data_IF_746549608030
#
_entry.id   IF_746549608030
#
_cell.length_a   1.000
_cell.length_b   1.000
_cell.length_c   1.000
_cell.angle_alpha   90.00
_cell.angle_beta   90.00
_cell.angle_gamma   90.00
#
_symmetry.space_group_name_H-M   'P 1'
#
loop_
_entity.id
_entity.type
_entity.pdbx_description
1 polymer ?
#
# COMPACT_ATOMS: atom_id res chain seq x y z
N UNK A 1 -79.19 -26.86 -12.52
CA UNK A 1 -79.12 -25.73 -12.72
C UNK A 1 -78.20 -24.84 -11.45
N UNK A 2 -77.33 -25.48 -11.11
CA UNK A 2 -76.27 -24.16 -11.47
C UNK A 2 -75.94 -23.38 -10.28
N UNK A 3 -75.00 -22.99 -9.22
CA UNK A 3 -73.83 -22.78 -9.92
C UNK A 3 -72.95 -22.89 -8.79
N UNK A 4 -71.66 -23.20 -8.90
CA UNK A 4 -70.31 -23.22 -8.35
C UNK A 4 -69.54 -21.86 -8.60
N UNK A 5 -69.29 -21.08 -7.32
CA UNK A 5 -68.68 -20.71 -7.51
C UNK A 5 -67.66 -20.85 -5.67
N UNK A 6 -66.47 -21.03 -5.77
CA UNK A 6 -65.31 -20.25 -6.24
C UNK A 6 -64.40 -19.72 -4.82
N UNK A 7 -63.33 -20.53 -4.46
CA UNK A 7 -62.92 -20.10 -3.16
C UNK A 7 -61.42 -19.40 -4.01
N UNK A 8 -61.41 -17.98 -3.44
CA UNK A 8 -60.76 -17.33 -4.17
C UNK A 8 -58.98 -17.38 -3.07
N UNK A 9 -57.86 -17.90 -3.43
CA UNK A 9 -56.87 -17.69 -3.14
C UNK A 9 -56.27 -16.61 -3.35
N UNK A 10 -56.30 -15.43 -2.25
CA UNK A 10 -55.20 -14.34 -2.32
C UNK A 10 -53.93 -14.20 -1.74
N UNK A 11 -52.78 -14.87 -2.92
CA UNK A 11 -51.15 -14.99 -2.80
C UNK A 11 -50.47 -13.60 -3.01
N UNK A 12 -50.59 -13.12 -2.04
CA UNK A 12 -49.42 -11.99 -1.59
C UNK A 12 -48.23 -11.62 -2.29
N UNK A 13 -47.56 -11.61 -3.89
CA UNK A 13 -46.11 -11.69 -4.10
C UNK A 13 -45.98 -10.70 -3.42
N UNK A 14 -45.12 -11.12 -1.95
CA UNK A 14 -44.03 -10.08 -1.90
C UNK A 14 -42.68 -9.86 -2.60
N UNK A 15 -43.06 -8.56 -3.16
CA UNK A 15 -41.98 -8.00 -4.34
C UNK A 15 -40.46 -7.91 -3.33
N UNK A 16 -39.94 -8.96 -2.93
CA UNK A 16 -38.35 -8.59 -2.87
C UNK A 16 -37.30 -7.61 -3.56
N UNK A 17 -37.85 -6.27 -3.18
CA UNK A 17 -36.65 -5.33 -4.08
C UNK A 17 -35.22 -5.53 -3.58
N UNK A 18 -34.65 -6.50 -4.20
CA UNK A 18 -33.23 -6.13 -4.14
C UNK A 18 -32.28 -5.05 -4.51
N UNK A 19 -32.60 -4.29 -3.53
CA UNK A 19 -31.63 -3.50 -3.81
C UNK A 19 -30.18 -3.32 -3.76
N UNK A 20 -29.63 -4.09 -5.17
CA UNK A 20 -28.40 -3.79 -5.65
C UNK A 20 -28.11 -2.31 -5.32
N UNK A 21 -27.50 -2.24 -4.00
CA UNK A 21 -26.45 -0.78 -3.91
C UNK A 21 -25.54 -1.27 -4.99
N UNK A 22 -25.27 0.08 -6.04
CA UNK A 22 -24.57 -0.36 -6.95
C UNK A 22 -23.14 -0.10 -5.87
N UNK A 23 -21.92 -0.61 -6.01
CA UNK A 23 -20.87 -0.68 -5.85
C UNK A 23 -20.31 0.47 -6.50
N UNK A 24 -20.41 1.94 -5.64
CA UNK A 24 -20.16 3.00 -5.87
C UNK A 24 -18.78 2.71 -5.81
N UNK A 25 -17.86 2.25 -6.71
CA UNK A 25 -16.27 3.24 -7.01
C UNK A 25 -16.26 4.54 -6.36
N UNK A 26 -16.33 4.86 -4.64
CA UNK A 26 -15.75 6.10 -5.11
C UNK A 26 -14.96 7.31 -5.33
N UNK A 27 -15.61 7.48 -6.67
CA UNK A 27 -14.55 8.61 -7.56
C UNK A 27 -13.60 9.44 -6.84
N UNK A 28 -12.59 10.06 -6.50
CA UNK A 28 -12.09 10.94 -5.74
C UNK A 28 -12.95 12.30 -5.15
N UNK A 29 -13.05 12.41 -4.44
CA UNK A 29 -13.65 13.87 -4.33
C UNK A 29 -13.22 14.94 -4.40
N UNK A 30 -12.10 14.87 -4.66
CA UNK A 30 -11.40 15.81 -5.77
C UNK A 30 -11.25 15.72 -7.12
N UNK A 31 -11.86 15.23 -7.98
CA UNK A 31 -11.82 15.39 -9.11
C UNK A 31 -13.17 15.85 -10.06
N UNK A 32 -12.67 16.73 -10.74
CA UNK A 32 -13.88 17.62 -11.67
C UNK A 32 -14.85 16.58 -11.86
N UNK A 33 -16.06 17.01 -11.36
CA UNK A 33 -17.38 16.27 -12.09
C UNK A 33 -17.54 16.12 -13.49
N UNK A 34 -17.59 15.01 -14.08
CA UNK A 34 -17.20 14.25 -15.49
C UNK A 34 -16.09 13.58 -15.73
N UNK A 35 -14.87 13.90 -14.62
CA UNK A 35 -13.58 13.75 -14.80
C UNK A 35 -13.40 12.23 -14.10
N UNK A 36 -14.54 11.69 -13.21
CA UNK A 36 -13.94 10.22 -12.58
C UNK A 36 -13.22 9.68 -13.20
N UNK A 37 -12.32 9.07 -12.51
CA UNK A 37 -11.57 7.56 -12.77
C UNK A 37 -11.42 6.82 -11.48
N UNK A 38 -12.64 5.71 -11.83
CA UNK A 38 -12.65 4.87 -10.98
C UNK A 38 -11.94 3.68 -10.74
N UNK A 39 -10.47 4.08 -11.41
CA UNK A 39 -9.46 3.11 -10.65
C UNK A 39 -8.55 4.30 -10.60
N UNK A 40 -8.38 5.88 -10.07
CA UNK A 40 -7.89 6.15 -8.85
C UNK A 40 -7.76 5.91 -7.51
N UNK A 41 -6.31 5.84 -7.28
CA UNK A 41 -6.54 5.85 -5.44
C UNK A 41 -6.45 7.08 -4.81
N UNK A 42 -7.79 6.85 -4.31
CA UNK A 42 -7.97 8.50 -3.50
C UNK A 42 -7.98 8.56 -2.03
N UNK A 43 -8.18 9.20 -1.55
CA UNK A 43 -7.74 9.46 -0.18
C UNK A 43 -8.90 9.06 0.47
N UNK A 44 -10.52 8.52 -0.01
CA UNK A 44 -11.52 7.84 0.46
C UNK A 44 -11.44 6.54 0.31
N UNK A 45 -10.61 6.25 0.03
CA UNK A 45 -9.99 4.65 0.13
C UNK A 45 -8.73 3.91 1.52
N UNK A 46 -8.73 5.37 1.95
CA UNK A 46 -7.94 4.87 2.98
C UNK A 46 -8.96 4.76 4.30
N UNK A 47 -8.84 3.64 5.03
CA UNK A 47 -9.53 3.01 6.04
C UNK A 47 -9.57 4.14 6.83
N UNK A 48 -10.78 4.56 7.80
CA UNK A 48 -10.46 5.53 9.14
C UNK A 48 -10.42 4.64 10.12
N UNK A 49 -10.20 3.18 10.08
CA UNK A 49 -9.29 2.46 11.30
C UNK A 49 -8.13 1.58 10.43
N UNK A 50 -7.41 2.76 10.18
CA UNK A 50 -6.25 2.00 9.53
C UNK A 50 -5.27 1.54 10.41
N UNK A 51 -4.92 0.66 10.42
CA UNK A 51 -3.11 0.40 11.29
C UNK A 51 -2.85 1.92 11.28
N UNK A 52 -2.39 2.51 12.63
CA UNK A 52 -1.50 3.57 12.90
C UNK A 52 0.00 3.28 13.30
N UNK A 53 0.75 4.33 13.05
CA UNK A 53 2.45 4.12 13.28
C UNK A 53 2.48 3.95 15.20
N UNK A 54 1.73 4.37 15.34
CA UNK A 54 1.64 4.72 17.33
C UNK A 54 1.63 3.08 17.92
N UNK A 55 0.53 2.57 16.83
CA UNK A 55 0.26 0.86 17.36
C UNK A 55 1.67 -0.25 17.35
N UNK A 56 2.61 0.25 16.33
CA UNK A 56 4.02 -0.51 16.24
C UNK A 56 5.09 0.45 16.38
N UNK A 57 5.41 0.80 17.74
CA UNK A 57 6.29 1.35 18.41
C UNK A 57 7.71 0.93 18.27
N UNK A 58 8.62 1.43 17.83
CA UNK A 58 9.86 1.29 18.21
C UNK A 58 10.83 2.45 18.63
N UNK A 59 12.15 2.25 19.46
CA UNK A 59 12.80 3.67 19.42
C UNK A 59 13.43 3.79 18.76
N UNK A 60 13.87 5.21 17.82
CA UNK A 60 14.34 5.48 16.91
C UNK A 60 16.47 5.54 17.11
N UNK A 61 16.84 4.90 16.13
CA UNK A 61 18.46 4.75 16.66
C UNK A 61 19.13 6.20 16.01
N UNK A 62 20.01 6.16 16.68
CA UNK A 62 20.72 7.73 16.70
C UNK A 62 22.10 7.56 16.28
N UNK A 63 22.69 6.18 16.37
CA UNK A 63 23.99 5.87 16.40
C UNK A 63 24.75 5.91 14.73
N UNK A 64 26.03 5.37 14.69
CA UNK A 64 26.67 5.23 13.19
C UNK A 64 25.93 4.51 12.36
N UNK A 65 25.84 4.99 11.38
CA UNK A 65 25.82 3.84 9.92
C UNK A 65 26.55 2.66 9.86
N UNK A 66 26.68 2.14 9.44
CA UNK A 66 27.69 1.37 8.58
C UNK A 66 27.37 1.21 7.60
N UNK A 67 29.02 0.44 6.70
CA UNK A 67 28.88 0.44 5.21
C UNK A 67 28.21 -0.25 4.75
N UNK A 68 27.48 -0.30 3.59
CA UNK A 68 26.52 -1.26 3.22
C UNK A 68 27.64 -2.81 2.85
N UNK A 69 27.19 -3.57 3.11
CA UNK A 69 27.37 -4.57 2.30
C UNK A 69 26.66 -5.51 1.25
N UNK A 70 27.05 -5.29 0.34
CA UNK A 70 26.41 -5.24 -0.89
C UNK A 70 27.25 -6.82 -1.98
N UNK A 71 29.00 -7.21 -1.43
CA UNK A 71 29.24 -7.76 -2.71
C UNK A 71 29.25 -9.48 -2.91
N UNK A 72 28.45 -9.92 -1.46
CA UNK A 72 28.47 -11.26 -1.52
C UNK A 72 26.72 -11.38 -2.21
N UNK A 73 25.92 -10.48 -2.21
CA UNK A 73 24.88 -10.46 -2.68
C UNK A 73 24.24 -9.87 -4.08
N UNK A 74 24.45 -10.93 -5.63
CA UNK A 74 24.18 -10.38 -6.87
C UNK A 74 23.55 -8.99 -7.05
N UNK A 75 22.17 -9.21 -6.35
CA UNK A 75 21.26 -7.96 -6.64
C UNK A 75 21.53 -6.53 -5.84
N UNK A 76 21.82 -6.69 -4.87
CA UNK A 76 22.73 -5.66 -4.23
C UNK A 76 23.70 -4.92 -4.83
N UNK A 77 24.73 -5.80 -5.90
CA UNK A 77 25.89 -5.43 -6.44
C UNK A 77 25.44 -4.66 -7.61
N UNK A 78 24.12 -5.06 -8.00
CA UNK A 78 23.87 -3.81 -9.01
C UNK A 78 23.76 -2.60 -8.96
N UNK A 79 23.06 -2.73 -7.51
CA UNK A 79 22.93 -1.28 -7.65
C UNK A 79 23.50 -0.59 -6.20
N UNK A 80 24.55 -1.01 -6.02
CA UNK A 80 25.80 -0.16 -5.50
C UNK A 80 25.88 1.21 -5.11
N UNK A 81 25.50 1.31 -6.10
CA UNK A 81 26.01 3.54 -6.00
C UNK A 81 24.63 3.79 -5.05
N UNK A 82 23.16 3.06 -5.79
CA UNK A 82 22.54 3.71 -4.90
C UNK A 82 22.34 3.28 -3.60
N UNK A 83 22.67 2.17 -3.33
CA UNK A 83 22.38 1.57 -1.88
C UNK A 83 23.46 2.61 -0.73
N UNK A 84 24.52 2.60 -1.06
CA UNK A 84 25.57 3.16 -0.68
C UNK A 84 25.59 4.92 -0.41
N UNK A 85 24.93 5.29 -1.25
CA UNK A 85 23.97 6.96 -1.58
C UNK A 85 23.42 7.08 -0.27
N UNK A 86 22.34 5.91 -0.36
CA UNK A 86 21.12 6.04 0.94
C UNK A 86 21.92 5.94 2.05
N UNK A 87 23.00 4.83 2.34
CA UNK A 87 23.83 5.20 3.51
C UNK A 87 24.50 6.57 4.06
N UNK A 88 24.99 7.11 3.05
CA UNK A 88 25.56 8.86 3.29
C UNK A 88 24.86 9.80 3.60
N UNK A 89 23.49 9.78 2.49
CA UNK A 89 22.75 10.61 2.91
C UNK A 89 21.57 10.79 3.56
N UNK A 90 21.47 9.42 3.76
CA UNK A 90 20.35 9.48 5.34
C UNK A 90 20.31 8.69 6.74
N UNK A 91 19.78 9.25 7.22
CA UNK A 91 19.56 8.56 8.45
C UNK A 91 18.74 7.27 8.85
N UNK A 92 18.93 6.42 9.95
CA UNK A 92 18.21 5.74 9.71
C UNK A 92 16.58 6.21 10.54
N UNK A 93 15.84 5.78 9.45
CA UNK A 93 14.54 6.75 8.92
C UNK A 93 13.13 5.36 9.01
N UNK A 94 13.30 4.54 9.38
CA UNK A 94 12.57 3.15 9.65
C UNK A 94 12.40 2.21 10.37
N UNK A 95 11.80 2.26 11.51
CA UNK A 95 11.29 1.31 12.02
C UNK A 95 13.04 0.78 12.97
N UNK A 96 13.03 2.24 13.72
CA UNK A 96 14.09 1.87 14.91
C UNK A 96 16.10 2.26 13.70
N UNK A 97 16.51 1.14 13.58
CA UNK A 97 17.90 0.83 12.88
C UNK A 97 17.84 0.85 11.47
N UNK A 98 16.88 0.87 10.41
CA UNK A 98 16.76 0.73 9.42
C UNK A 98 16.43 1.68 8.35
N UNK A 99 17.23 2.27 7.54
CA UNK A 99 16.68 2.38 6.10
C UNK A 99 16.13 2.34 5.02
N UNK A 100 14.89 2.57 5.00
CA UNK A 100 14.43 2.64 3.37
C UNK A 100 15.09 3.54 2.18
N UNK A 101 15.77 3.08 1.20
CA UNK A 101 15.99 3.47 -0.05
C UNK A 101 15.34 2.83 -1.09
N UNK A 102 14.81 3.89 -1.81
CA UNK A 102 14.11 3.90 -3.01
C UNK A 102 14.95 4.15 -4.33
N UNK A 103 14.52 4.20 -5.55
CA UNK A 103 14.65 4.49 -6.83
C UNK A 103 14.23 4.16 -7.91
N UNK A 104 14.05 4.99 -9.24
CA UNK A 104 13.04 4.59 -10.36
C UNK A 104 13.87 2.86 -10.38
N UNK A 105 12.79 1.88 -11.08
CA UNK A 105 13.41 0.76 -12.07
C UNK A 105 12.38 0.71 -13.48
N UNK A 106 11.95 1.86 -13.85
CA UNK A 106 11.21 2.05 -14.99
C UNK A 106 10.14 2.94 -14.84
N UNK A 107 9.54 2.96 -16.30
CA UNK A 107 7.98 3.89 -16.47
C UNK A 107 7.61 3.59 -15.05
N UNK A 108 6.67 4.67 -14.20
CA UNK A 108 6.20 5.13 -13.04
C UNK A 108 6.51 3.53 -12.02
N UNK A 109 7.67 3.32 -11.92
CA UNK A 109 8.05 1.76 -11.22
C UNK A 109 9.20 2.50 -10.26
N UNK A 110 8.56 1.86 -9.06
CA UNK A 110 10.12 2.34 -8.06
C UNK A 110 10.19 0.90 -7.45
N UNK A 111 11.33 0.64 -7.12
CA UNK A 111 12.06 -0.31 -6.35
C UNK A 111 12.15 -0.01 -4.93
N UNK A 112 12.57 -0.76 -3.89
CA UNK A 112 13.03 -0.58 -2.99
C UNK A 112 13.92 -1.53 -2.57
N UNK A 113 14.70 -1.03 -1.26
CA UNK A 113 15.41 -2.11 -0.15
C UNK A 113 15.67 -1.12 1.26
N UNK A 114 15.56 -2.31 1.94
CA UNK A 114 15.65 -1.70 3.63
C UNK A 114 17.45 -2.24 3.77
N UNK A 115 17.84 -1.46 4.57
CA UNK A 115 19.30 -1.73 4.90
C UNK A 115 19.51 -1.62 6.50
N UNK A 116 20.02 -2.50 6.87
CA UNK A 116 20.11 -2.58 8.60
C UNK A 116 21.40 -0.89 8.55
N UNK A 117 21.08 -0.61 9.22
CA UNK A 117 22.21 0.64 9.81
C UNK A 117 22.98 0.29 10.75
N UNK A 118 23.15 -0.45 11.38
CA UNK A 118 24.05 -1.38 12.32
C UNK A 118 25.13 -1.91 11.73
N UNK A 119 24.42 -3.08 10.60
CA UNK A 119 24.97 -3.76 9.90
C UNK A 119 25.43 -3.69 8.79
N UNK A 120 25.12 -2.74 7.81
CA UNK A 120 25.07 -2.60 6.50
C UNK A 120 24.32 -3.57 6.25
N UNK A 121 23.45 -4.45 6.48
CA UNK A 121 23.23 -5.77 5.83
C UNK A 121 21.94 -5.40 4.75
N UNK A 122 21.51 -5.51 3.27
CA UNK A 122 20.50 -4.93 2.38
C UNK A 122 19.85 -6.43 2.61
N UNK A 123 18.36 -6.11 2.97
CA UNK A 123 16.94 -6.95 2.69
C UNK A 123 16.11 -6.46 0.97
N UNK A 124 15.72 -7.35 0.77
CA UNK A 124 14.86 -7.55 -0.72
C UNK A 124 13.41 -7.62 0.38
N UNK A 125 12.42 -6.93 0.52
CA UNK A 125 11.97 -7.01 1.49
C UNK A 125 10.08 -7.54 0.30
N UNK A 126 10.05 -8.31 -0.07
CA UNK A 126 9.06 -9.20 -1.17
C UNK A 126 8.07 -8.72 -0.38
N UNK A 127 6.82 -8.36 -1.01
CA UNK A 127 5.84 -7.70 -1.22
C UNK A 127 5.71 -6.53 -1.28
N UNK A 128 6.78 -5.62 -1.42
CA UNK A 128 6.93 -4.33 -1.25
C UNK A 128 8.25 -4.00 -2.21
N UNK A 129 8.98 -4.92 -2.66
CA UNK A 129 10.17 -4.96 -3.24
C UNK A 129 10.42 -3.32 -4.87
N UNK A 130 9.49 -3.68 -5.53
CA UNK A 130 8.89 -3.08 -6.24
C UNK A 130 7.60 -2.90 -6.21
N UNK A 131 6.88 -1.75 -6.91
CA UNK A 131 5.81 -0.82 -6.62
C UNK A 131 5.33 0.35 -7.42
N UNK A 132 4.13 0.05 -8.38
CA UNK A 132 3.66 0.77 -9.57
C UNK A 132 2.80 2.05 -9.49
N UNK A 133 3.32 2.81 -9.42
CA UNK A 133 3.22 4.50 -8.99
C UNK A 133 1.95 5.19 -10.19
N UNK A 134 0.65 4.78 -10.08
CA UNK A 134 0.17 5.16 -11.26
C UNK A 134 -1.47 5.26 -10.91
N UNK A 135 -2.01 6.69 -11.25
CA UNK A 135 -3.43 6.03 -10.94
C UNK A 135 -3.31 6.94 -9.22
N UNK A 136 -3.54 7.59 -9.06
CA UNK A 136 -2.80 7.63 -7.39
C UNK A 136 -3.87 9.80 -7.26
N UNK A 137 -4.58 9.53 -6.36
CA UNK A 137 -4.94 10.82 -6.57
C UNK A 137 -3.46 11.61 -5.56
N UNK A 138 -3.67 13.47 -6.24
CA UNK A 138 -2.92 14.18 -5.84
C UNK A 138 -3.08 14.55 -3.95
N UNK A 139 -3.97 14.83 -3.29
CA UNK A 139 -4.02 14.91 -1.99
C UNK A 139 -3.70 13.24 -1.21
N UNK A 140 -3.95 12.68 -1.75
CA UNK A 140 -3.18 11.28 -1.57
C UNK A 140 -2.29 10.78 -1.04
N UNK A 141 -1.77 11.84 -2.77
CA UNK A 141 0.06 11.63 -2.97
C UNK A 141 0.90 12.36 -2.02
N UNK A 142 0.23 13.77 -1.95
CA UNK A 142 0.86 14.98 -0.99
C UNK A 142 0.88 14.32 0.33
N UNK A 143 -0.06 13.76 0.80
CA UNK A 143 0.58 12.93 2.24
C UNK A 143 1.02 12.46 2.89
N UNK A 144 2.48 12.49 2.13
CA UNK A 144 3.57 11.70 2.52
C UNK A 144 4.15 11.20 1.77
N UNK A 145 3.39 10.86 0.27
CA UNK A 145 3.90 10.03 -0.75
C UNK A 145 3.27 8.61 -0.99
N UNK A 146 3.63 7.90 -2.05
CA UNK A 146 3.26 6.25 -2.09
C UNK A 146 3.90 5.44 -1.57
N UNK A 147 5.12 5.91 -0.44
CA UNK A 147 5.24 5.10 0.70
C UNK A 147 5.69 5.74 1.63
N UNK A 148 4.98 5.66 2.98
CA UNK A 148 5.26 6.02 4.20
C UNK A 148 5.22 5.43 5.14
N UNK A 149 6.71 5.79 6.09
CA UNK A 149 6.83 4.91 7.04
C UNK A 149 7.81 5.78 8.22
N UNK A 150 8.16 5.85 9.58
CA UNK A 150 8.58 6.30 10.17
C UNK A 150 9.98 5.68 11.29
N UNK A 151 11.04 6.73 11.58
CA UNK A 151 12.16 6.13 11.71
C UNK A 151 11.05 5.45 13.69
N UNK A 152 10.17 5.64 14.01
CA UNK A 152 9.61 5.19 15.71
C UNK A 152 9.14 4.62 15.47
N UNK A 153 8.26 4.06 14.48
CA UNK A 153 7.60 2.59 13.98
C UNK A 153 7.97 1.86 13.12
N UNK A 154 7.16 0.47 13.28
CA UNK A 154 7.76 -0.59 12.48
C UNK A 154 6.48 -1.00 11.10
N UNK A 155 5.41 0.16 11.16
CA UNK A 155 4.63 0.18 9.97
C UNK A 155 5.04 0.83 9.20
N UNK A 156 5.06 0.45 7.71
CA UNK A 156 5.34 0.60 6.86
C UNK A 156 3.77 0.62 5.60
N UNK A 157 3.38 1.23 4.91
CA UNK A 157 2.29 1.55 3.72
C UNK A 157 2.93 1.72 3.12
N UNK A 158 2.32 1.38 1.78
CA UNK A 158 2.41 1.32 0.10
C UNK A 158 1.45 1.51 -0.08
N UNK A 159 1.24 2.24 -1.59
CA UNK A 159 0.13 2.75 -2.37
C UNK A 159 -0.05 2.92 -3.56
N UNK A 160 -0.33 1.99 -4.42
CA UNK A 160 0.05 1.47 -5.89
C UNK A 160 0.37 0.05 -5.80
N UNK A 161 0.98 -0.89 -6.70
CA UNK A 161 0.75 -1.79 -7.20
C UNK A 161 2.22 -2.72 -6.91
N UNK A 162 1.99 -3.06 -5.71
CA UNK A 162 2.73 -3.83 -5.23
C UNK A 162 3.76 -5.01 -6.16
N UNK A 163 5.08 -5.17 -6.19
CA UNK A 163 5.24 -6.20 -6.60
C UNK A 163 4.98 -6.06 -8.25
N UNK A 164 4.49 -5.07 -9.01
CA UNK A 164 4.20 -4.85 -10.27
C UNK A 164 2.68 -5.83 -10.71
N UNK A 165 2.22 -6.06 -9.82
CA UNK A 165 0.49 -6.75 -10.04
C UNK A 165 -0.54 -6.27 -9.26
N UNK A 166 -1.20 -5.64 -10.43
CA UNK A 166 -2.66 -4.82 -10.45
C UNK A 166 -3.45 -5.90 -9.64
N UNK A 167 -3.48 -7.29 -9.45
CA UNK A 167 -4.34 -7.84 -8.46
C UNK A 167 -3.96 -7.50 -6.76
N UNK A 168 -3.11 -6.86 -6.86
CA UNK A 168 -2.47 -6.18 -5.30
C UNK A 168 -2.30 -4.75 -5.47
N UNK A 169 -2.98 -4.16 -6.34
CA UNK A 169 -3.22 -2.97 -6.45
C UNK A 169 -4.12 -1.98 -4.97
N UNK A 170 -3.76 -0.91 -4.50
CA UNK A 170 -4.24 0.31 -3.63
C UNK A 170 -3.94 0.25 -2.69
N UNK A 171 -4.43 0.32 -1.05
CA UNK A 171 -3.33 0.91 0.03
C UNK A 171 -2.98 -0.38 0.70
N UNK A 172 -1.74 -0.52 0.84
CA UNK A 172 -1.58 -2.13 1.62
C UNK A 172 -0.37 -1.25 3.05
N UNK A 173 -1.18 -2.36 4.32
CA UNK A 173 -0.40 -1.76 5.29
C UNK A 173 0.66 -2.88 5.98
N UNK A 174 1.76 -2.91 6.54
CA UNK A 174 2.72 -3.90 6.14
C UNK A 174 3.40 -3.52 8.25
N UNK A 175 3.29 -4.84 8.61
CA UNK A 175 4.66 -4.59 10.13
C UNK A 175 6.21 -5.25 9.53
N UNK A 176 7.10 -4.45 9.54
CA UNK A 176 8.30 -4.92 9.80
C UNK A 176 8.65 -5.91 10.68
N UNK A 177 8.83 -7.06 10.56
CA UNK A 177 9.44 -7.92 11.75
C UNK A 177 11.08 -7.85 12.13
N UNK A 178 11.89 -7.05 11.30
CA UNK A 178 13.54 -7.06 11.32
C UNK A 178 14.13 -7.50 10.38
N UNK A 179 13.18 -8.43 9.53
CA UNK A 179 13.66 -9.71 8.05
C UNK A 179 12.81 -9.53 7.25
N UNK A 180 11.68 -9.62 7.27
CA UNK A 180 10.25 -9.19 6.05
C UNK A 180 9.40 -8.22 6.77
N UNK A 181 8.38 -7.91 5.47
CA UNK A 181 7.18 -7.52 5.27
C UNK A 181 6.26 -8.95 5.56
N UNK A 182 5.55 -8.25 6.86
CA UNK A 182 3.90 -8.83 7.53
C UNK A 182 2.73 -8.04 6.89
N UNK A 183 2.45 -8.19 5.85
CA UNK A 183 0.97 -8.12 5.71
C UNK A 183 -0.32 -8.03 6.56
N UNK A 184 -0.52 -7.03 6.79
CA UNK A 184 -1.45 -6.58 8.00
C UNK A 184 -2.93 -6.41 7.50
N UNK A 185 -2.43 -5.66 6.71
CA UNK A 185 -4.57 -5.05 5.56
C UNK A 185 -3.49 -4.81 4.46
N UNK A 186 -4.83 -4.93 3.17
CA UNK A 186 -5.03 -4.34 1.83
C UNK A 186 -6.35 -3.81 1.59
N UNK A 187 -6.42 -2.41 1.63
CA UNK A 187 -7.76 -1.96 0.80
C UNK A 187 -7.54 -2.62 -0.87
N UNK A 188 -8.59 -2.80 -1.58
CA UNK A 188 -8.15 -3.33 -3.17
C UNK A 188 -8.74 -2.06 -3.68
N UNK A 189 -8.33 -1.54 -4.62
CA UNK A 189 -8.54 -0.66 -5.85
C UNK A 189 -8.83 -1.24 -7.18
N UNK A 190 -9.85 -1.36 -7.92
CA UNK A 190 -9.71 -1.97 -9.08
C UNK A 190 -8.57 -1.34 -10.31
N UNK A 191 -7.68 -2.08 -10.54
CA UNK A 191 -6.97 -1.07 -11.81
C UNK A 191 -8.28 -1.39 -13.19
N UNK A 192 -7.38 -0.24 -14.38
CA UNK A 192 -8.50 -0.23 -15.01
C UNK A 192 -8.19 -1.37 -16.54
#
# INVERSE_FOLDING_TARGET
MEAVSAVRRLAALLALAACAAPSLALACKSDPPGEEDANTICQEHYPADAPRFEDYPVKPYTGPVAAVRWRADPQARMYRTMLKNSTQDQRPNFAGHFIVAHWGCGSSCVMNKIIDARTGKVFHPAGVETNVVMNIDGPLFDDGGMLRYRADSRLFILIGDPEEDEKRRGISFFEWTGTRMKLLRRVKVPAA
#
